data_IF_409984595884
#
_entry.id   IF_409984595884
#
_cell.length_a   1.000
_cell.length_b   1.000
_cell.length_c   1.000
_cell.angle_alpha   90.00
_cell.angle_beta   90.00
_cell.angle_gamma   90.00
#
_symmetry.space_group_name_H-M   'P 1'
#
loop_
_entity.id
_entity.type
_entity.pdbx_description
1 polymer ?
#
# COMPACT_ATOMS: atom_id res chain seq x y z
N UNK A 1 5.45 -3.41 -9.28
CA UNK A 1 4.58 -3.87 -7.82
C UNK A 1 3.15 -4.47 -8.19
N UNK A 2 2.92 -4.81 -7.23
CA UNK A 2 1.62 -5.46 -6.78
C UNK A 2 1.02 -5.44 -5.71
N UNK A 3 -0.26 -4.50 -5.68
CA UNK A 3 -0.54 -4.74 -4.34
C UNK A 3 -1.02 -6.19 -3.49
N UNK A 4 -0.50 -6.32 -2.79
CA UNK A 4 -1.11 -7.74 -2.40
C UNK A 4 -1.90 -7.56 -0.81
N UNK A 5 -2.80 -8.58 -0.53
CA UNK A 5 -4.25 -8.54 0.47
C UNK A 5 -3.36 -9.22 1.56
N UNK A 6 -4.15 -8.69 2.70
CA UNK A 6 -3.30 -9.33 4.02
C UNK A 6 -4.61 -9.50 4.66
N UNK A 7 -5.77 -10.21 4.42
CA UNK A 7 -6.74 -10.34 5.52
C UNK A 7 -6.90 -11.09 6.70
N UNK A 8 -5.91 -11.78 6.85
CA UNK A 8 -5.74 -12.85 7.78
C UNK A 8 -4.93 -11.43 9.08
N UNK A 9 -3.93 -10.47 8.84
CA UNK A 9 -4.15 -9.39 9.94
C UNK A 9 -4.81 -8.43 10.54
N UNK A 10 -6.40 -8.53 10.02
CA UNK A 10 -7.37 -8.10 10.36
C UNK A 10 -7.67 -8.77 11.38
N UNK A 11 -8.36 -7.58 12.56
CA UNK A 11 -8.91 -7.94 13.88
C UNK A 11 -10.15 -7.49 14.33
N UNK A 12 -10.57 -7.74 14.92
CA UNK A 12 -11.90 -6.69 15.72
C UNK A 12 -11.64 -6.15 17.20
N UNK A 13 -11.19 -5.01 17.13
CA UNK A 13 -12.13 -4.21 16.01
C UNK A 13 -11.02 -3.10 15.15
N UNK A 14 -9.73 -3.82 15.77
CA UNK A 14 -9.23 -2.93 14.64
C UNK A 14 -7.85 -3.73 14.40
N UNK A 15 -7.05 -3.98 13.03
CA UNK A 15 -7.24 -3.16 12.34
C UNK A 15 -8.40 -4.14 10.87
N UNK A 16 -9.50 -2.74 10.29
CA UNK A 16 -10.34 -3.70 9.71
C UNK A 16 -9.44 -3.78 8.01
N UNK A 17 -10.27 -4.74 7.28
CA UNK A 17 -9.23 -4.83 5.88
C UNK A 17 -10.57 -4.77 5.14
N UNK A 18 -10.14 -3.63 4.10
CA UNK A 18 -10.71 -3.10 3.20
C UNK A 18 -9.89 -3.01 1.81
N UNK A 19 -11.01 -2.89 0.51
CA UNK A 19 -10.32 -3.33 -0.72
C UNK A 19 -10.98 -1.68 -1.26
N UNK A 20 -10.23 -0.65 -1.45
CA UNK A 20 -10.24 0.48 -1.99
C UNK A 20 -11.05 0.74 -3.41
N UNK A 21 -11.38 1.07 -3.78
CA UNK A 21 -11.98 1.18 -5.63
C UNK A 21 -12.02 -0.13 -5.72
N UNK A 22 -12.70 -0.77 -4.85
CA UNK A 22 -13.27 -2.27 -5.60
C UNK A 22 -14.59 -2.06 -6.82
N UNK A 23 -14.90 -1.19 -6.49
CA UNK A 23 -15.97 -0.97 -7.77
C UNK A 23 -15.93 0.15 -8.34
N UNK A 24 -14.45 0.58 -8.95
CA UNK A 24 -14.21 1.41 -9.70
C UNK A 24 -13.52 0.86 -11.06
N UNK A 25 -14.05 0.71 -11.77
CA UNK A 25 -13.19 -0.16 -12.98
C UNK A 25 -11.87 0.61 -13.60
N UNK A 26 -12.40 2.49 -13.40
CA UNK A 26 -11.05 3.09 -14.43
C UNK A 26 -9.70 2.56 -12.77
N UNK A 27 -9.87 1.82 -11.84
CA UNK A 27 -8.91 1.95 -11.22
C UNK A 27 -8.45 0.98 -10.40
N UNK A 28 -6.71 0.29 -10.08
CA UNK A 28 -6.83 -1.13 -9.68
C UNK A 28 -7.16 -1.11 -8.35
N UNK A 29 -8.27 -2.29 -8.09
CA UNK A 29 -8.31 -2.51 -6.50
C UNK A 29 -6.82 -2.11 -5.90
N UNK A 30 -7.01 -1.92 -4.48
CA UNK A 30 -6.14 -1.25 -3.43
C UNK A 30 -6.83 -2.10 -2.26
N UNK A 31 -6.11 -3.37 -1.64
CA UNK A 31 -6.01 -3.71 -0.26
C UNK A 31 -5.20 -3.51 0.61
N UNK A 32 -6.14 -3.41 2.31
CA UNK A 32 -5.44 -2.12 2.69
C UNK A 32 -5.74 -2.78 3.95
N UNK A 33 -5.27 -2.61 5.27
CA UNK A 33 -5.55 -2.67 6.94
C UNK A 33 -5.75 -1.30 7.36
N UNK A 34 -6.79 -0.70 7.71
CA UNK A 34 -6.82 0.27 7.97
C UNK A 34 -7.42 0.67 9.82
N UNK A 35 -6.47 1.58 10.65
CA UNK A 35 -6.81 1.20 11.85
C UNK A 35 -7.44 2.63 12.47
N UNK A 36 -7.93 2.49 13.51
CA UNK A 36 -8.65 3.53 14.48
C UNK A 36 -8.43 4.85 14.41
N UNK A 37 -6.72 4.91 14.72
CA UNK A 37 -6.08 6.43 14.49
C UNK A 37 -5.80 6.62 13.14
N UNK A 38 -6.23 6.25 12.23
CA UNK A 38 -6.43 6.79 10.74
C UNK A 38 -5.37 6.09 9.54
N UNK A 39 -4.24 5.78 10.70
CA UNK A 39 -3.11 5.26 9.63
C UNK A 39 -3.70 3.88 8.20
N UNK A 40 -3.58 3.52 7.45
CA UNK A 40 -3.49 2.78 6.05
C UNK A 40 -2.60 2.21 6.04
N UNK A 41 -2.37 0.86 6.13
CA UNK A 41 -1.20 0.22 5.64
C UNK A 41 -1.80 -0.63 4.40
N UNK A 42 -0.80 -0.40 3.10
CA UNK A 42 -1.03 -1.02 2.16
C UNK A 42 0.45 -1.86 1.98
N UNK A 43 0.95 -3.50 1.33
CA UNK A 43 1.88 -3.96 1.04
C UNK A 43 2.35 -4.35 -0.39
N UNK A 44 3.16 -4.37 -0.94
CA UNK A 44 3.66 -4.52 -1.96
C UNK A 44 4.76 -5.60 -2.42
N UNK A 45 4.01 -6.49 -3.72
CA UNK A 45 5.23 -6.96 -4.11
C UNK A 45 6.02 -7.21 -5.07
N UNK A 46 7.25 -6.89 -5.19
CA UNK A 46 7.83 -6.47 -6.07
C UNK A 46 8.39 -7.77 -6.94
N UNK A 47 8.32 -7.63 -8.00
CA UNK A 47 8.73 -8.66 -9.25
C UNK A 47 10.30 -8.58 -9.33
N UNK A 48 10.73 -9.54 -10.04
CA UNK A 48 12.10 -10.05 -10.06
C UNK A 48 12.98 -9.04 -10.58
N UNK A 49 12.44 -8.13 -11.41
CA UNK A 49 13.06 -7.49 -12.18
C UNK A 49 12.83 -6.09 -11.10
N UNK A 50 12.10 -5.60 -10.30
CA UNK A 50 12.18 -4.76 -9.47
C UNK A 50 13.11 -4.93 -8.41
N UNK A 51 13.29 -6.20 -8.41
CA UNK A 51 14.21 -6.43 -6.96
C UNK A 51 15.78 -6.82 -7.49
N UNK A 52 15.42 -6.87 -8.58
CA UNK A 52 17.37 -6.59 -9.40
C UNK A 52 17.74 -4.85 -9.25
N UNK A 53 16.61 -4.31 -9.72
CA UNK A 53 16.44 -3.18 -10.06
C UNK A 53 17.05 -2.17 -8.74
N UNK A 54 16.48 -2.55 -7.60
CA UNK A 54 16.90 -2.21 -6.04
C UNK A 54 18.27 -2.77 -5.92
N UNK A 55 18.91 -4.09 -5.98
CA UNK A 55 19.93 -4.18 -5.91
C UNK A 55 21.16 -3.46 -6.36
N UNK A 56 21.13 -3.03 -7.85
CA UNK A 56 21.60 -2.09 -8.41
C UNK A 56 21.42 -0.81 -8.04
N UNK A 57 20.73 -0.20 -6.90
CA UNK A 57 21.00 0.71 -6.46
C UNK A 57 20.01 1.99 -6.81
N UNK A 58 18.90 1.22 -7.45
CA UNK A 58 17.71 2.52 -8.01
C UNK A 58 17.05 2.16 -6.81
N UNK A 59 16.26 3.21 -6.81
CA UNK A 59 15.05 4.08 -5.58
C UNK A 59 14.00 3.45 -6.00
N UNK A 60 12.87 3.77 -4.47
CA UNK A 60 11.65 3.25 -4.66
C UNK A 60 11.11 4.96 -4.83
N UNK A 61 9.71 5.01 -6.11
CA UNK A 61 9.14 6.36 -5.97
C UNK A 61 7.79 6.42 -5.53
N UNK A 62 7.18 7.17 -5.06
CA UNK A 62 5.68 6.86 -4.41
C UNK A 62 4.88 8.12 -5.02
N UNK A 63 4.31 8.01 -6.10
CA UNK A 63 3.16 8.67 -6.43
C UNK A 63 1.90 8.73 -5.46
N UNK A 64 1.35 9.63 -5.54
CA UNK A 64 0.04 9.76 -4.45
C UNK A 64 -0.89 11.77 -5.33
N UNK A 65 -2.11 11.06 -5.93
CA UNK A 65 -2.82 12.11 -6.16
C UNK A 65 -3.40 12.57 -5.57
N UNK A 66 -3.26 13.92 -5.24
CA UNK A 66 -3.82 14.85 -3.90
C UNK A 66 -5.05 15.78 -4.26
N UNK A 67 -4.89 15.85 -5.59
CA UNK A 67 -5.81 16.74 -6.09
C UNK A 67 -6.13 18.09 -5.42
N UNK A 68 -4.68 18.75 -5.19
CA UNK A 68 -4.49 20.32 -5.05
C UNK A 68 -4.61 20.24 -3.33
N UNK A 69 -5.38 18.64 -2.77
CA UNK A 69 -5.12 19.00 -1.00
C UNK A 69 -4.08 19.15 -0.55
N UNK A 70 -3.89 19.25 0.70
CA UNK A 70 -2.39 18.99 1.31
C UNK A 70 -1.75 17.62 1.11
N UNK A 71 -1.07 17.53 1.48
CA UNK A 71 -0.38 15.49 1.41
C UNK A 71 -0.43 15.81 2.74
N UNK A 72 -0.92 14.43 3.32
CA UNK A 72 -0.71 13.86 4.49
C UNK A 72 0.25 12.46 4.80
N UNK A 73 0.61 12.93 5.88
CA UNK A 73 2.30 11.90 6.29
C UNK A 73 2.09 10.71 5.68
N UNK A 74 3.20 10.47 5.24
CA UNK A 74 3.26 9.46 4.58
C UNK A 74 4.74 9.12 5.27
N UNK A 75 4.90 7.48 5.42
CA UNK A 75 5.80 6.54 5.62
C UNK A 75 6.32 5.07 4.92
N UNK A 76 7.30 5.25 4.77
CA UNK A 76 7.33 4.44 3.84
C UNK A 76 8.81 3.46 4.38
N UNK A 77 8.84 2.38 4.93
CA UNK A 77 9.81 1.41 5.93
C UNK A 77 9.54 -0.26 4.65
N UNK A 78 10.90 -0.86 4.84
CA UNK A 78 11.76 -2.37 4.04
C UNK A 78 10.57 -3.15 4.86
N UNK A 79 10.03 -4.05 4.56
CA UNK A 79 9.17 -5.17 5.40
C UNK A 79 10.70 -6.29 5.50
N UNK A 80 10.70 -6.66 6.49
CA UNK A 80 11.48 -8.15 6.52
C UNK A 80 10.40 -9.68 6.33
N UNK A 81 10.55 -9.97 5.75
CA UNK A 81 9.98 -11.02 5.69
C UNK A 81 9.77 -12.47 5.51
#
# INVERSE_FOLDING_TARGET
>A
MEAIAQPELAQDPEPRFVIFAKDQPEYLPLPALVYADGKVMTEWKLTEEERLALIRGENIRLWIWTYGRPLQPIALEVTKE
#
